data_IF_759301748143
#
_entry.id   IF_759301748143
#
_cell.length_a   1.000
_cell.length_b   1.000
_cell.length_c   1.000
_cell.angle_alpha   90.00
_cell.angle_beta   90.00
_cell.angle_gamma   90.00
#
_symmetry.space_group_name_H-M   'P 1'
#
loop_
_entity.id
_entity.type
_entity.pdbx_description
1 polymer ?
#
# COMPACT_ATOMS: atom_id res chain seq x y z
N UNK A 1 -9.56 -12.65 -6.86
CA UNK A 1 -8.85 -10.97 -6.65
C UNK A 1 -8.67 -10.98 -5.30
N UNK A 2 -7.16 -10.22 -5.17
CA UNK A 2 -6.32 -10.02 -4.01
C UNK A 2 -6.22 -8.65 -4.10
N UNK A 3 -6.58 -8.21 -2.47
CA UNK A 3 -6.86 -7.18 -1.84
C UNK A 3 -5.13 -6.91 -0.94
N UNK A 4 -4.75 -6.38 -0.77
CA UNK A 4 -3.68 -6.53 -0.11
C UNK A 4 -3.00 -4.67 0.50
N UNK A 5 -2.87 -4.47 1.56
CA UNK A 5 -2.87 -3.05 2.02
C UNK A 5 -2.36 -3.31 3.43
N UNK A 6 -1.16 -2.18 3.87
CA UNK A 6 -1.13 -2.24 5.21
C UNK A 6 -1.87 -1.76 5.80
N UNK A 7 -1.61 -1.47 6.86
CA UNK A 7 -2.54 -1.64 8.19
C UNK A 7 -2.96 0.16 8.58
N UNK A 8 -1.16 1.07 7.72
CA UNK A 8 -1.50 2.09 7.83
C UNK A 8 -2.35 2.85 6.67
N UNK A 9 -2.37 2.13 5.44
CA UNK A 9 -3.46 2.44 4.32
C UNK A 9 -4.62 2.31 4.81
N UNK A 10 -5.89 3.61 4.03
CA UNK A 10 -7.06 3.29 4.09
C UNK A 10 -7.41 2.43 2.74
N UNK A 11 -8.27 1.19 3.44
CA UNK A 11 -8.71 0.31 2.48
C UNK A 11 -9.79 0.69 1.42
N UNK A 12 -10.35 1.19 2.15
CA UNK A 12 -11.98 2.26 1.48
C UNK A 12 -11.27 2.53 -0.31
N UNK A 13 -10.26 3.29 -0.44
CA UNK A 13 -10.03 3.73 -1.63
C UNK A 13 -9.90 2.43 -2.60
N UNK A 14 -9.95 1.12 -2.29
CA UNK A 14 -10.06 -0.10 -3.42
C UNK A 14 -11.06 0.12 -3.76
N UNK A 15 -12.48 -0.14 -3.39
CA UNK A 15 -13.73 0.05 -3.51
C UNK A 15 -14.47 0.08 -4.98
N UNK A 16 -13.50 2.07 -5.41
CA UNK A 16 -14.05 2.67 -6.64
C UNK A 16 -13.04 1.92 -7.85
N UNK A 17 -12.01 1.11 -7.04
CA UNK A 17 -11.00 0.38 -8.42
C UNK A 17 -11.94 -1.13 -8.88
N UNK A 18 -12.14 -1.79 -7.62
CA UNK A 18 -12.75 -3.06 -7.65
C UNK A 18 -13.86 -2.94 -9.04
N UNK A 19 -14.65 -1.55 -8.70
CA UNK A 19 -16.22 -1.25 -9.86
C UNK A 19 -15.82 -0.83 -10.71
N UNK A 20 -14.01 -0.28 -10.91
CA UNK A 20 -13.59 -0.27 -12.42
C UNK A 20 -13.29 -1.74 -13.23
N UNK A 21 -12.54 -2.50 -12.97
CA UNK A 21 -11.88 -3.86 -13.09
C UNK A 21 -12.99 -4.78 -13.37
N UNK A 22 -14.44 -4.68 -12.56
CA UNK A 22 -15.37 -5.16 -13.30
C UNK A 22 -15.49 -6.96 -13.33
N UNK A 23 -15.04 -7.41 -12.41
CA UNK A 23 -15.13 -8.72 -11.82
C UNK A 23 -16.34 -9.31 -10.69
N UNK A 24 -17.36 -9.21 -11.34
CA UNK A 24 -18.52 -9.20 -11.07
C UNK A 24 -19.16 -10.40 -9.51
N UNK A 25 -18.26 -11.62 -9.96
CA UNK A 25 -18.30 -12.96 -9.38
C UNK A 25 -17.06 -13.73 -8.78
N UNK A 26 -15.80 -12.67 -8.85
CA UNK A 26 -14.64 -13.19 -8.53
C UNK A 26 -14.69 -13.09 -6.71
N UNK A 27 -14.51 -14.31 -6.50
CA UNK A 27 -13.83 -14.26 -4.92
C UNK A 27 -13.16 -13.17 -4.36
N UNK A 28 -13.21 -12.56 -3.54
CA UNK A 28 -12.49 -11.32 -2.92
C UNK A 28 -11.62 -11.79 -1.87
N UNK A 29 -10.52 -12.18 -1.49
CA UNK A 29 -9.25 -12.18 -0.42
C UNK A 29 -8.74 -10.58 -0.31
N UNK A 30 -9.05 -10.75 1.00
CA UNK A 30 -8.29 -9.54 1.17
C UNK A 30 -7.28 -9.69 3.01
N UNK A 31 -6.14 -9.26 2.78
CA UNK A 31 -5.28 -9.21 3.76
C UNK A 31 -4.50 -8.36 3.71
N UNK A 32 -4.39 -7.72 5.38
CA UNK A 32 -3.90 -6.60 6.50
C UNK A 32 -2.70 -7.08 6.77
N UNK A 33 -2.00 -6.16 6.64
CA UNK A 33 -0.11 -6.44 7.12
C UNK A 33 0.01 -5.05 7.87
N UNK A 34 1.13 -5.30 8.79
CA UNK A 34 2.22 -4.42 9.19
C UNK A 34 3.07 -3.92 7.99
N UNK A 35 3.16 -2.60 8.63
CA UNK A 35 3.90 -1.90 7.29
C UNK A 35 5.40 -2.56 7.06
N UNK A 36 6.23 -3.68 7.92
CA UNK A 36 7.40 -3.89 7.89
C UNK A 36 7.30 -5.39 7.64
N UNK A 37 6.27 -6.04 7.35
CA UNK A 37 6.11 -7.47 7.35
C UNK A 37 5.52 -7.59 5.91
N UNK A 38 5.67 -9.00 5.24
CA UNK A 38 5.79 -8.94 3.64
C UNK A 38 5.23 -10.43 3.75
N UNK A 39 4.69 -11.15 4.70
CA UNK A 39 4.70 -12.70 4.52
C UNK A 39 3.16 -12.59 3.81
N UNK A 40 2.00 -11.88 4.11
CA UNK A 40 1.18 -11.64 3.57
C UNK A 40 0.96 -11.76 2.16
N UNK A 41 1.70 -10.88 1.69
CA UNK A 41 2.46 -10.53 0.11
C UNK A 41 2.96 -12.00 -0.24
N UNK A 42 4.03 -12.16 0.46
CA UNK A 42 4.66 -13.83 -0.34
C UNK A 42 3.68 -15.07 -0.30
N UNK A 43 2.85 -14.71 0.54
CA UNK A 43 2.04 -15.74 0.45
C UNK A 43 1.08 -15.74 -0.78
N UNK A 44 0.46 -14.71 -1.01
CA UNK A 44 -0.57 -14.20 -1.93
C UNK A 44 0.10 -14.58 -3.53
N UNK A 45 1.64 -14.11 -3.57
CA UNK A 45 2.38 -14.24 -4.76
C UNK A 45 1.97 -15.54 -5.21
N UNK A 46 2.32 -16.71 -3.46
CA UNK A 46 2.11 -18.41 -3.97
C UNK A 46 1.08 -18.69 -4.57
N UNK A 47 -0.21 -17.63 -4.07
CA UNK A 47 -1.63 -18.65 -3.92
C UNK A 47 -2.20 -18.28 -5.32
N UNK A 48 -1.88 -16.61 -6.12
CA UNK A 48 -2.47 -16.63 -7.50
C UNK A 48 -2.23 -17.35 -8.24
N UNK A 49 -3.00 -17.35 -8.88
CA UNK A 49 -3.20 -18.91 -9.91
C UNK A 49 -3.64 -17.43 -11.54
N UNK A 50 -3.32 -18.20 -12.53
CA UNK A 50 -3.74 -17.16 -13.75
C UNK A 50 -4.88 -16.00 -13.62
N UNK A 51 -4.64 -14.62 -14.24
CA UNK A 51 -6.27 -14.11 -14.10
C UNK A 51 -6.37 -13.34 -13.23
N UNK A 52 -5.64 -13.66 -11.80
CA UNK A 52 -5.97 -13.32 -10.44
C UNK A 52 -5.33 -11.72 -10.66
N UNK A 53 -5.67 -11.23 -10.13
CA UNK A 53 -4.95 -9.08 -10.19
C UNK A 53 -5.15 -9.17 -8.34
N UNK A 54 -3.74 -8.71 -7.99
CA UNK A 54 -3.45 -7.86 -7.12
C UNK A 54 -3.69 -6.77 -7.20
N UNK A 55 -4.34 -5.54 -5.83
CA UNK A 55 -4.58 -4.59 -5.62
C UNK A 55 -3.60 -4.18 -4.79
N UNK A 56 -2.97 -2.99 -4.74
CA UNK A 56 -2.39 -2.51 -3.61
C UNK A 56 -2.36 -1.22 -3.27
N UNK A 57 -2.13 -0.29 -2.41
CA UNK A 57 -2.85 1.08 -2.23
C UNK A 57 -1.58 1.75 -3.13
N UNK A 58 -0.15 1.04 -2.29
CA UNK A 58 1.20 1.97 -3.04
C UNK A 58 1.94 0.94 -3.78
N UNK A 59 3.11 1.44 -3.93
CA UNK A 59 4.47 1.14 -4.45
C UNK A 59 5.26 0.44 -3.04
N UNK A 60 4.65 1.07 -2.23
CA UNK A 60 5.57 1.03 -0.81
C UNK A 60 5.16 -0.27 -0.32
N UNK A 61 4.10 -0.78 -0.69
CA UNK A 61 3.33 -2.25 -0.22
C UNK A 61 4.03 -3.24 -1.11
N UNK A 62 5.29 -3.14 -1.66
CA UNK A 62 5.59 -4.68 -2.44
C UNK A 62 7.40 -4.59 -1.88
N UNK A 63 7.65 -3.40 -0.88
CA UNK A 63 9.15 -3.74 0.15
C UNK A 63 9.73 -2.44 0.31
N UNK A 64 10.50 -2.54 1.71
CA UNK A 64 10.96 -1.52 2.77
C UNK A 64 11.85 -0.58 1.50
N UNK A 65 12.29 -0.84 0.52
CA UNK A 65 13.49 -0.25 -0.24
C UNK A 65 13.02 -0.20 -1.35
N UNK A 66 13.80 0.72 -2.37
CA UNK A 66 13.68 0.40 -3.49
C UNK A 66 13.50 -0.50 -4.54
N UNK A 67 14.79 -1.14 -3.70
CA UNK A 67 15.75 -2.39 -4.72
C UNK A 67 14.22 -3.95 -4.26
N UNK A 68 14.09 -3.80 -2.99
CA UNK A 68 12.82 -4.73 -2.78
C UNK A 68 12.13 -4.32 -3.83
N UNK A 69 11.05 -3.15 -4.15
CA UNK A 69 10.01 -2.58 -4.79
C UNK A 69 10.21 -3.08 -6.07
N UNK A 70 11.70 -3.04 -6.99
CA UNK A 70 11.90 -3.09 -8.00
C UNK A 70 11.95 -4.74 -8.39
N UNK A 71 12.32 -5.67 -7.53
CA UNK A 71 12.50 -7.48 -7.59
C UNK A 71 10.82 -7.67 -7.45
N UNK A 72 9.64 -7.06 -6.62
CA UNK A 72 8.61 -7.53 -6.48
C UNK A 72 8.08 -7.22 -8.23
N UNK A 73 8.27 -5.95 -8.39
CA UNK A 73 8.02 -5.55 -9.63
C UNK A 73 8.52 -6.22 -10.86
N UNK A 74 9.43 -6.75 -10.75
CA UNK A 74 10.34 -7.66 -11.78
C UNK A 74 9.24 -8.83 -11.79
N UNK A 75 8.94 -9.98 -10.16
CA UNK A 75 8.07 -10.66 -10.39
C UNK A 75 6.68 -10.92 -10.88
N UNK A 76 6.54 -9.98 -10.84
CA UNK A 76 4.73 -9.83 -11.53
C UNK A 76 4.42 -9.53 -13.05
N UNK A 77 6.15 -8.71 -13.69
CA UNK A 77 6.25 -8.57 -14.95
C UNK A 77 6.55 -10.13 -15.60
N UNK A 78 7.69 -11.01 -15.10
CA UNK A 78 8.22 -11.63 -15.62
C UNK A 78 7.52 -13.00 -15.56
N UNK A 79 6.45 -13.07 -14.51
CA UNK A 79 5.35 -14.31 -14.43
C UNK A 79 3.90 -14.23 -14.76
N UNK A 80 3.78 -12.70 -15.66
CA UNK A 80 2.88 -12.61 -16.10
C UNK A 80 1.71 -12.13 -15.09
N UNK A 81 1.78 -11.98 -13.81
CA UNK A 81 0.55 -11.84 -12.56
C UNK A 81 0.18 -10.26 -12.67
N UNK A 82 -1.38 -9.93 -12.59
CA UNK A 82 -1.76 -8.83 -13.10
C UNK A 82 -1.43 -8.00 -11.52
N UNK A 83 -0.88 -6.79 -11.14
CA UNK A 83 -0.22 -5.95 -10.36
C UNK A 83 -1.39 -4.51 -10.95
N UNK A 84 -2.31 -4.12 -10.12
CA UNK A 84 -2.89 -2.59 -9.81
C UNK A 84 -2.29 -1.71 -8.47
N UNK A 85 -2.03 -1.07 -8.93
CA UNK A 85 -1.73 0.53 -7.60
C UNK A 85 -2.37 1.35 -7.57
N UNK A 86 -3.15 1.67 -6.70
CA UNK A 86 -4.47 2.34 -6.35
C UNK A 86 -3.70 3.68 -6.80
N UNK A 87 -2.81 4.36 -6.48
CA UNK A 87 -2.40 5.54 -6.40
C UNK A 87 -1.75 5.72 -7.89
N UNK A 88 -1.60 4.74 -8.71
CA UNK A 88 -1.32 4.89 -10.33
C UNK A 88 -2.36 4.52 -11.03
N UNK A 89 -3.23 5.48 -11.22
CA UNK A 89 -4.49 5.65 -12.20
C UNK A 89 -4.37 4.81 -13.57
N UNK A 90 -3.03 4.43 -14.24
CA UNK A 90 -3.05 4.23 -15.54
C UNK A 90 -2.63 3.02 -15.08
N UNK A 91 -2.98 1.76 -13.93
CA UNK A 91 -2.85 0.52 -13.80
C UNK A 91 -4.30 0.09 -14.01
N UNK A 92 -5.18 0.72 -13.94
CA UNK A 92 -6.34 0.00 -13.75
C UNK A 92 -7.45 0.87 -14.72
N UNK A 93 -7.24 2.18 -14.83
CA UNK A 93 -8.22 3.16 -15.83
C UNK A 93 -8.47 2.70 -17.19
N UNK A 94 -7.34 2.26 -17.75
CA UNK A 94 -7.17 2.21 -19.21
C UNK A 94 -7.31 0.79 -19.66
N UNK A 95 -8.11 -0.19 -18.39
CA UNK A 95 -8.58 -1.42 -18.94
C UNK A 95 -6.94 -2.15 -18.24
N UNK A 96 -7.06 -3.33 -17.54
CA UNK A 96 -6.11 -4.17 -17.34
C UNK A 96 -5.35 -5.47 -17.86
N UNK A 97 -5.63 -5.76 -18.94
CA UNK A 97 -5.58 -6.38 -20.02
C UNK A 97 -3.35 -7.30 -19.67
N UNK A 98 -3.41 -8.41 -19.90
CA UNK A 98 -1.92 -8.49 -19.44
C UNK A 98 -0.45 -8.08 -20.53
N UNK A 99 -1.15 -7.39 -21.78
CA UNK A 99 0.08 -6.67 -22.44
C UNK A 99 0.03 -5.18 -22.00
N UNK A 100 -1.31 -4.72 -21.72
CA UNK A 100 -0.75 -3.38 -21.08
C UNK A 100 -0.75 -3.01 -19.57
N UNK A 101 -1.08 -4.21 -18.84
CA UNK A 101 -0.60 -4.15 -17.57
C UNK A 101 0.70 -4.57 -17.38
N UNK A 102 1.54 -5.38 -18.44
CA UNK A 102 3.14 -5.75 -18.47
C UNK A 102 3.65 -4.19 -18.83
N UNK A 103 3.35 -3.73 -20.13
CA UNK A 103 3.88 -2.71 -20.33
C UNK A 103 4.02 -1.15 -19.32
N UNK A 104 2.85 -1.07 -18.54
CA UNK A 104 2.67 0.22 -17.23
C UNK A 104 3.59 -0.61 -16.23
N UNK A 105 3.63 -1.60 -15.94
CA UNK A 105 4.28 -2.37 -14.75
C UNK A 105 6.16 -2.11 -15.20
N UNK A 106 6.45 -2.28 -16.16
CA UNK A 106 7.81 -2.07 -16.61
C UNK A 106 7.99 -0.51 -17.39
N UNK A 107 6.91 0.33 -17.08
CA UNK A 107 7.06 1.28 -17.28
C UNK A 107 7.50 2.28 -16.19
N UNK A 108 6.64 1.64 -14.38
CA UNK A 108 7.10 2.11 -13.47
C UNK A 108 8.52 1.27 -12.71
N UNK A 109 8.90 0.06 -13.01
CA UNK A 109 9.66 -0.66 -12.81
C UNK A 109 11.16 0.17 -13.56
N UNK A 110 11.28 0.99 -14.32
CA UNK A 110 12.15 2.16 -15.12
C UNK A 110 12.32 3.04 -14.57
N UNK A 111 10.82 3.79 -14.03
CA UNK A 111 10.95 4.69 -13.07
C UNK A 111 11.63 4.75 -11.79
N UNK A 112 11.48 3.14 -11.30
CA UNK A 112 12.47 2.98 -10.13
C UNK A 112 13.48 2.52 -9.86
N UNK A 113 13.72 2.04 -11.13
CA UNK A 113 15.52 2.01 -11.29
C UNK A 113 15.95 2.97 -11.86
N UNK A 114 15.76 4.17 -12.05
CA UNK A 114 16.57 5.78 -12.54
C UNK A 114 16.16 6.60 -11.59
N UNK A 115 15.27 6.44 -10.64
CA UNK A 115 15.41 7.26 -9.33
C UNK A 115 16.82 6.59 -8.31
N UNK A 116 16.91 5.01 -8.42
CA UNK A 116 18.08 4.48 -7.56
C UNK A 116 19.22 5.61 -8.33
N UNK A 117 19.52 5.63 -9.47
CA UNK A 117 20.88 5.94 -9.83
C UNK A 117 20.55 7.33 -9.77
N UNK A 118 21.66 8.10 -8.82
CA UNK A 118 21.59 9.28 -9.02
C UNK A 118 21.50 10.18 -9.61
N UNK A 119 20.66 10.35 -10.26
CA UNK A 119 20.39 11.33 -11.37
C UNK A 119 20.04 12.93 -10.69
N UNK A 120 20.45 13.97 -10.42
CA UNK A 120 20.27 14.90 -9.83
C UNK A 120 18.54 15.62 -10.90
N UNK A 121 17.56 15.24 -9.88
CA UNK A 121 16.28 15.47 -10.15
C UNK A 121 16.00 17.28 -10.84
N UNK A 122 16.45 17.34 -12.00
CA UNK A 122 15.45 18.39 -12.38
C UNK A 122 13.95 18.71 -11.68
N UNK A 123 13.79 19.93 -11.29
CA UNK A 123 12.56 20.26 -10.89
C UNK A 123 11.08 20.05 -11.47
N UNK A 124 10.52 19.10 -11.63
CA UNK A 124 9.35 18.42 -12.31
C UNK A 124 8.63 19.20 -11.83
N UNK A 125 7.74 19.91 -12.58
CA UNK A 125 6.76 21.39 -12.25
C UNK A 125 5.63 20.37 -12.18
N UNK A 126 5.64 19.32 -10.60
CA UNK A 126 4.35 18.89 -10.71
C UNK A 126 3.49 19.97 -9.81
N UNK A 127 2.26 20.56 -10.37
CA UNK A 127 1.65 21.32 -9.79
C UNK A 127 1.37 20.42 -8.12
N UNK A 128 1.83 20.24 -7.25
CA UNK A 128 1.53 19.84 -6.07
C UNK A 128 0.09 20.49 -5.42
N UNK A 129 -0.84 19.88 -5.40
CA UNK A 129 -2.15 20.25 -5.19
C UNK A 129 -1.99 20.81 -3.28
N UNK A 130 -1.91 22.10 -3.46
CA UNK A 130 -1.84 22.96 -2.14
C UNK A 130 -2.44 22.75 -0.70
N UNK A 131 -2.47 21.39 -0.49
CA UNK A 131 -2.00 20.94 1.58
C UNK A 131 -1.03 20.74 1.87
N UNK A 132 -0.28 20.95 2.76
CA UNK A 132 0.74 20.08 3.50
C UNK A 132 0.62 18.69 3.42
N UNK A 133 1.61 18.61 3.10
CA UNK A 133 2.34 16.80 3.31
C UNK A 133 1.79 16.33 4.05
N UNK A 134 0.78 15.20 4.00
CA UNK A 134 0.17 14.41 5.25
C UNK A 134 1.60 13.79 5.88
N UNK A 135 1.82 14.05 7.09
CA UNK A 135 2.73 13.17 7.66
C UNK A 135 2.73 12.12 7.75
N UNK A 136 4.07 10.58 6.98
CA UNK A 136 3.83 9.47 6.61
C UNK A 136 4.00 8.99 8.12
N UNK A 137 3.13 8.01 8.88
CA UNK A 137 3.14 7.15 10.11
C UNK A 137 4.78 6.86 10.07
N UNK A 138 5.87 7.37 11.12
CA UNK A 138 7.15 6.61 11.11
C UNK A 138 7.32 5.01 11.33
N UNK A 139 8.24 4.37 11.01
CA UNK A 139 8.91 3.45 10.62
C UNK A 139 8.36 2.71 11.56
N UNK A 140 8.69 2.80 13.44
CA UNK A 140 8.28 2.27 14.85
C UNK A 140 6.34 2.26 14.86
N UNK A 141 5.76 3.09 14.41
CA UNK A 141 4.57 3.76 14.89
C UNK A 141 3.60 2.21 15.12
N UNK A 142 3.28 0.98 14.40
CA UNK A 142 2.74 0.34 14.86
C UNK A 142 3.44 -0.31 16.68
N UNK A 143 4.09 -0.65 16.06
CA UNK A 143 5.21 -1.25 17.90
C UNK A 143 4.71 -0.31 18.64
N UNK A 144 4.65 1.07 18.56
CA UNK A 144 4.74 2.01 19.74
C UNK A 144 3.26 2.27 20.18
N UNK A 145 2.85 1.99 19.18
CA UNK A 145 1.04 2.42 18.66
C UNK A 145 0.41 0.43 20.19
N UNK A 146 0.54 -0.36 19.33
CA UNK A 146 0.55 -1.58 20.31
C UNK A 146 0.48 -1.47 22.11
N UNK A 147 2.00 -1.08 22.45
CA UNK A 147 2.94 -1.17 23.47
C UNK A 147 1.56 0.15 24.19
N UNK A 148 1.70 1.60 23.86
CA UNK A 148 0.77 2.35 24.16
C UNK A 148 -0.50 2.07 24.08
N UNK A 149 -1.16 1.47 23.50
CA UNK A 149 -2.70 1.09 23.49
C UNK A 149 -2.81 -0.19 25.08
N UNK A 150 -1.98 -1.16 25.21
CA UNK A 150 -2.17 -1.89 26.28
C UNK A 150 -1.02 -1.10 27.76
N UNK A 151 -0.99 0.23 28.00
CA UNK A 151 -0.32 0.77 28.63
C UNK A 151 1.02 0.34 29.05
N UNK A 152 1.86 -0.10 28.41
CA UNK A 152 2.80 -0.50 28.39
C UNK A 152 4.03 0.59 28.20
N UNK A 153 3.67 1.65 27.27
CA UNK A 153 4.33 3.18 27.66
C UNK A 153 3.55 4.24 27.83
N UNK A 154 4.15 5.21 28.15
CA UNK A 154 3.15 6.22 28.36
C UNK A 154 3.45 7.24 27.16
N UNK A 155 2.06 8.22 26.76
CA UNK A 155 2.36 9.04 25.68
C UNK A 155 3.40 9.89 25.85
N UNK A 156 4.29 9.95 26.88
CA UNK A 156 5.87 10.70 26.61
C UNK A 156 6.72 9.90 26.07
N UNK A 157 6.52 8.45 26.59
CA UNK A 157 7.53 7.97 26.19
C UNK A 157 7.38 7.31 24.35
N UNK A 158 6.31 7.49 24.06
CA UNK A 158 5.47 7.32 22.56
C UNK A 158 6.27 8.60 21.78
N UNK A 159 5.97 9.77 22.41
CA UNK A 159 7.09 10.90 22.01
C UNK A 159 8.35 11.26 21.75
N UNK A 160 8.89 10.43 22.76
CA UNK A 160 10.30 10.35 22.81
C UNK A 160 10.80 9.48 21.97
N UNK A 161 10.61 8.14 21.65
CA UNK A 161 10.45 6.83 20.65
C UNK A 161 10.57 7.29 19.23
N UNK A 162 9.50 8.46 18.80
CA UNK A 162 8.52 8.52 17.86
C UNK A 162 9.75 9.66 17.14
N UNK A 163 9.82 10.64 18.09
CA UNK A 163 10.71 11.70 17.37
C UNK A 163 9.29 12.66 16.98
N UNK A 164 7.85 12.38 17.28
CA UNK A 164 7.08 13.35 17.24
C UNK A 164 6.53 14.27 17.84
N UNK A 165 5.99 15.78 17.23
CA UNK A 165 5.46 16.87 18.43
C UNK A 165 4.20 16.31 18.66
N UNK A 166 3.43 16.77 19.92
CA UNK A 166 2.31 16.86 20.64
C UNK A 166 0.81 16.54 20.15
N UNK A 167 0.85 17.31 19.14
CA UNK A 167 -0.21 17.89 18.39
C UNK A 167 -0.43 16.76 16.95
N UNK A 168 0.80 16.60 16.69
CA UNK A 168 0.95 15.61 15.46
C UNK A 168 0.54 14.16 15.91
N UNK A 169 1.28 13.61 17.51
CA UNK A 169 0.76 12.67 17.89
C UNK A 169 -1.12 12.31 18.14
N UNK A 170 -1.30 13.04 18.82
CA UNK A 170 -2.71 12.98 19.05
C UNK A 170 -3.59 12.75 17.82
N UNK A 171 -3.19 13.66 16.80
CA UNK A 171 -3.94 13.49 15.25
C UNK A 171 -3.85 12.44 14.62
N UNK A 172 -2.32 12.18 14.68
CA UNK A 172 -2.28 10.34 13.96
C UNK A 172 -2.55 9.66 15.01
N UNK A 173 -2.84 9.41 16.21
CA UNK A 173 -3.87 8.06 16.70
C UNK A 173 -5.42 8.04 16.48
N UNK A 174 -5.67 9.55 16.22
CA UNK A 174 -6.95 9.72 15.79
C UNK A 174 -7.24 9.05 14.67
N UNK A 175 -6.43 9.40 13.32
CA UNK A 175 -6.95 9.53 12.33
C UNK A 175 -6.03 7.50 12.11
N UNK A 176 -5.04 6.91 12.91
CA UNK A 176 -4.74 5.27 12.56
C UNK A 176 -5.86 4.47 13.50
N UNK A 177 -6.90 5.48 14.12
CA UNK A 177 -7.98 4.62 15.02
C UNK A 177 -9.21 4.54 14.01
N UNK A 178 -9.26 5.10 12.85
CA UNK A 178 -9.93 5.10 11.65
C UNK A 178 -9.60 4.68 10.93
N UNK A 179 -8.20 4.32 10.22
CA UNK A 179 -8.05 3.34 9.65
C UNK A 179 -8.06 1.83 10.19
N UNK A 180 -7.79 1.63 11.21
CA UNK A 180 -7.85 0.56 11.88
C UNK A 180 -9.24 -0.12 11.94
N UNK A 181 -10.45 0.94 12.04
CA UNK A 181 -11.90 0.34 12.07
C UNK A 181 -12.63 0.38 10.91
N UNK A 182 -11.60 0.86 9.88
CA UNK A 182 -12.19 1.05 8.26
C UNK A 182 -12.04 0.06 7.80
N UNK A 183 -10.72 -0.93 8.27
CA UNK A 183 -9.55 -1.58 8.02
C UNK A 183 -10.58 -3.15 8.14
N UNK A 184 -10.98 -3.40 9.58
CA UNK A 184 -11.61 -4.14 10.37
C UNK A 184 -13.22 -4.35 9.69
N UNK A 185 -13.86 -2.82 9.30
CA UNK A 185 -14.72 -3.37 8.14
C UNK A 185 -15.43 -4.13 7.33
N UNK A 186 -14.06 -3.55 6.28
CA UNK A 186 -14.18 -4.10 5.20
C UNK A 186 -13.80 -5.12 5.27
N UNK A 187 -12.81 -5.75 5.96
CA UNK A 187 -12.33 -7.29 6.08
C UNK A 187 -13.52 -8.19 6.35
N UNK A 188 -14.43 -7.58 7.28
CA UNK A 188 -15.36 -8.21 7.85
C UNK A 188 -16.47 -8.18 6.42
N UNK A 189 -16.59 -7.35 5.66
CA UNK A 189 -17.54 -7.19 4.30
C UNK A 189 -17.42 -8.57 3.46
N UNK A 190 -15.77 -8.68 3.29
CA UNK A 190 -15.57 -9.79 2.19
C UNK A 190 -14.47 -11.24 2.53
N UNK A 191 -14.57 -10.91 4.05
CA UNK A 191 -14.35 -12.39 4.61
C UNK A 191 -16.10 -13.35 4.65
N UNK A 192 -16.76 -12.65 4.91
CA UNK A 192 -18.28 -13.26 5.41
C UNK A 192 -19.38 -13.97 4.13
N UNK A 193 -18.57 -13.64 2.81
CA UNK A 193 -19.13 -13.75 1.93
C UNK A 193 -18.54 -14.88 0.55
#
# INVERSE_FOLDING_TARGET
>A
MYIYTKTTEDISIFEDIMEIIHKKDSKICVSVEHMRSFQELEKIKNEMINDDILIIGSLKSLGINEKDIANSLKYFIENGKYLVVSNIESTYKYGVSQPMNKAILSTILDSVLLNNKNIIELPRNRKINSGRNKIDFPNNWEELYENWENNNISSKEFLDKSGLKKATFYNMITEYKEILKANEAFVKKYRLG
#
